data_IF_914867717124
#
_entry.id   IF_914867717124
#
_cell.length_a   1.000
_cell.length_b   1.000
_cell.length_c   1.000
_cell.angle_alpha   90.00
_cell.angle_beta   90.00
_cell.angle_gamma   90.00
#
_symmetry.space_group_name_H-M   'P 1'
#
loop_
_entity.id
_entity.type
_entity.pdbx_description
1 polymer ?
#
# COMPACT_ATOMS: atom_id res chain seq x y z
N UNK A 1 28.85 -21.58 -25.05
CA UNK A 1 27.86 -22.23 -26.14
C UNK A 1 26.65 -20.77 -25.43
N UNK A 2 26.16 -19.91 -26.34
CA UNK A 2 25.21 -19.15 -26.26
C UNK A 2 24.15 -19.32 -26.72
N UNK A 3 23.29 -19.26 -26.40
CA UNK A 3 21.89 -18.84 -27.23
C UNK A 3 21.12 -17.99 -26.71
N UNK A 4 20.72 -16.94 -27.37
CA UNK A 4 19.78 -15.95 -27.00
C UNK A 4 18.66 -16.48 -27.40
N UNK A 5 17.64 -15.55 -26.51
CA UNK A 5 16.39 -14.47 -26.53
C UNK A 5 15.71 -14.79 -28.16
N UNK A 6 14.42 -14.67 -27.38
CA UNK A 6 13.03 -13.95 -27.77
C UNK A 6 11.75 -14.15 -27.17
N UNK A 7 11.21 -12.92 -26.84
CA UNK A 7 10.45 -12.36 -26.28
C UNK A 7 8.68 -12.85 -26.78
N UNK A 8 8.32 -13.32 -25.98
CA UNK A 8 6.79 -13.28 -26.51
C UNK A 8 5.71 -12.51 -26.06
N UNK A 9 5.28 -11.44 -26.73
CA UNK A 9 4.65 -10.38 -26.50
C UNK A 9 2.84 -11.10 -26.72
N UNK A 10 1.88 -11.21 -25.79
CA UNK A 10 0.84 -11.61 -26.00
C UNK A 10 0.05 -10.38 -25.82
N UNK A 11 -0.91 -10.47 -27.49
CA UNK A 11 -1.14 -9.66 -28.06
C UNK A 11 -2.97 -9.87 -27.25
N UNK A 12 -3.90 -8.50 -26.96
CA UNK A 12 -4.80 -8.88 -26.74
C UNK A 12 -6.22 -8.47 -27.68
N UNK A 13 -7.03 -8.83 -27.13
CA UNK A 13 -8.06 -9.01 -28.49
C UNK A 13 -8.66 -7.54 -28.71
N UNK A 14 -8.70 -7.71 -30.07
CA UNK A 14 -9.62 -5.75 -30.53
C UNK A 14 -11.10 -6.38 -30.75
N UNK A 15 -11.88 -5.53 -29.93
CA UNK A 15 -13.07 -5.41 -30.32
C UNK A 15 -13.48 -4.03 -31.69
N UNK A 16 -14.06 -4.20 -32.21
CA UNK A 16 -14.63 -3.65 -33.49
C UNK A 16 -15.89 -3.34 -32.61
N UNK A 17 -16.47 -1.47 -33.14
CA UNK A 17 -17.51 -1.37 -32.70
C UNK A 17 -18.37 -0.34 -33.41
N UNK A 18 -19.32 -0.55 -34.48
CA UNK A 18 -20.10 0.87 -35.36
C UNK A 18 -20.38 1.78 -34.52
N UNK A 19 -20.22 3.06 -35.75
CA UNK A 19 -20.43 4.43 -35.23
C UNK A 19 -21.88 4.53 -35.32
N UNK A 20 -22.58 4.94 -34.01
CA UNK A 20 -23.52 5.75 -34.03
C UNK A 20 -23.75 6.90 -33.92
N UNK A 21 -24.37 7.90 -34.63
CA UNK A 21 -24.87 9.21 -34.71
C UNK A 21 -24.98 9.71 -33.50
N UNK A 22 -24.72 11.23 -33.15
CA UNK A 22 -24.67 11.87 -31.79
C UNK A 22 -25.53 12.87 -32.25
N UNK A 23 -26.43 13.18 -30.88
CA UNK A 23 -27.98 14.26 -31.17
C UNK A 23 -27.41 14.71 -29.89
N UNK A 24 -26.74 16.19 -29.51
CA UNK A 24 -26.40 16.88 -29.08
C UNK A 24 -27.70 17.48 -28.46
N UNK A 25 -27.97 17.49 -26.81
CA UNK A 25 -28.91 17.78 -26.10
C UNK A 25 -27.67 18.54 -24.84
N UNK A 26 -27.69 20.48 -24.79
CA UNK A 26 -27.27 20.88 -23.95
C UNK A 26 -27.91 20.87 -22.62
N UNK A 27 -26.99 20.31 -21.57
CA UNK A 27 -27.44 20.33 -20.36
C UNK A 27 -26.50 21.12 -19.67
N UNK A 28 -26.26 22.25 -19.31
CA UNK A 28 -25.24 22.93 -18.19
C UNK A 28 -25.73 22.79 -17.04
N UNK A 29 -25.49 21.81 -16.74
CA UNK A 29 -25.49 21.23 -15.26
C UNK A 29 -24.04 20.17 -15.14
N UNK A 30 -23.44 19.68 -15.45
CA UNK A 30 -21.96 18.87 -15.73
C UNK A 30 -20.74 19.49 -15.07
N UNK A 31 -20.70 20.56 -14.99
CA UNK A 31 -19.34 21.32 -14.21
C UNK A 31 -19.00 21.06 -13.57
N UNK A 32 -20.16 21.79 -12.09
CA UNK A 32 -19.81 21.70 -10.97
C UNK A 32 -19.87 19.95 -10.22
N UNK A 33 -20.54 19.22 -11.02
CA UNK A 33 -20.16 17.44 -10.22
C UNK A 33 -18.83 17.00 -11.12
N UNK A 34 -18.26 17.42 -11.98
CA UNK A 34 -17.38 16.86 -12.61
C UNK A 34 -16.59 17.67 -12.09
N UNK A 35 -16.21 18.59 -11.80
CA UNK A 35 -14.74 19.42 -11.23
C UNK A 35 -15.15 18.89 -9.54
N UNK A 36 -16.07 18.45 -9.06
CA UNK A 36 -15.59 18.08 -7.40
C UNK A 36 -15.32 16.67 -7.81
N UNK A 37 -15.61 15.97 -8.38
CA UNK A 37 -14.69 14.40 -9.09
C UNK A 37 -13.49 14.58 -9.17
N UNK A 38 -13.50 15.22 -10.17
CA UNK A 38 -11.95 16.05 -9.90
C UNK A 38 -10.93 16.06 -9.22
N UNK A 39 -11.16 17.30 -8.40
CA UNK A 39 -10.95 17.44 -7.08
C UNK A 39 -10.73 16.64 -5.89
N UNK A 40 -11.87 15.60 -5.90
CA UNK A 40 -12.08 14.68 -4.88
C UNK A 40 -10.54 13.40 -5.32
N UNK A 41 -10.97 13.17 -6.49
CA UNK A 41 -9.80 12.18 -7.41
C UNK A 41 -8.26 13.11 -7.53
N UNK A 42 -7.97 13.93 -7.23
CA UNK A 42 -6.83 14.22 -6.68
C UNK A 42 -6.16 14.17 -5.30
N UNK A 43 -7.23 13.88 -4.36
CA UNK A 43 -6.74 13.75 -3.08
C UNK A 43 -6.99 12.41 -2.56
N UNK A 44 -7.15 11.67 -3.43
CA UNK A 44 -6.88 10.02 -3.51
C UNK A 44 -5.77 9.55 -3.83
N UNK A 45 -4.96 8.79 -3.00
CA UNK A 45 -3.65 7.98 -2.94
C UNK A 45 -3.80 7.05 -3.38
N UNK A 46 -3.25 5.86 -4.14
CA UNK A 46 -3.25 4.24 -4.60
C UNK A 46 -1.58 4.09 -3.94
N UNK A 47 -2.31 3.70 -2.48
CA UNK A 47 -1.08 3.58 -1.15
C UNK A 47 -1.44 1.78 -0.98
N UNK A 48 -1.65 0.90 -2.15
CA UNK A 48 -1.40 -0.37 -2.09
C UNK A 48 -1.47 -0.95 -3.79
N UNK A 49 -1.65 -2.63 -3.95
CA UNK A 49 -2.28 -2.92 -4.98
C UNK A 49 -3.48 -2.99 -5.59
N UNK A 50 -4.30 -2.58 -4.49
CA UNK A 50 -5.47 -2.47 -4.37
C UNK A 50 -6.15 -0.52 -5.12
N UNK A 51 -6.49 -0.38 -6.42
CA UNK A 51 -6.57 0.78 -6.81
C UNK A 51 -8.44 1.48 -6.84
N UNK A 52 -9.07 0.05 -6.56
CA UNK A 52 -10.81 0.82 -6.31
C UNK A 52 -10.87 1.62 -5.02
N UNK A 53 -12.42 2.27 -5.32
CA UNK A 53 -12.37 3.64 -4.58
C UNK A 53 -11.96 3.79 -2.69
N UNK A 54 -12.66 2.33 -2.57
CA UNK A 54 -12.46 1.95 -0.69
C UNK A 54 -10.67 1.39 -0.39
N UNK A 55 -10.17 1.64 -1.47
CA UNK A 55 -8.46 1.07 -0.87
C UNK A 55 -7.97 2.65 -1.08
N UNK A 56 -8.15 3.40 -1.67
CA UNK A 56 -7.84 4.96 -1.85
C UNK A 56 -7.46 5.46 -0.34
N UNK A 57 -6.83 5.99 -0.42
CA UNK A 57 -6.39 6.96 1.03
C UNK A 57 -7.08 8.44 0.49
N UNK A 58 -7.65 9.05 1.59
CA UNK A 58 -8.15 10.36 1.26
C UNK A 58 -6.79 11.40 2.20
N UNK A 59 -5.97 11.99 1.46
CA UNK A 59 -5.58 13.02 2.01
C UNK A 59 -5.70 13.82 2.91
N UNK A 60 -7.12 14.68 2.37
CA UNK A 60 -7.51 15.46 3.26
C UNK A 60 -7.44 14.83 4.44
N UNK A 61 -7.64 13.88 4.91
CA UNK A 61 -8.20 12.62 6.33
C UNK A 61 -6.72 12.60 7.22
N UNK A 62 -5.49 13.57 6.65
CA UNK A 62 -4.34 13.21 7.34
C UNK A 62 -3.85 14.52 7.58
N UNK A 63 -2.97 15.00 8.73
CA UNK A 63 -2.27 16.25 8.95
C UNK A 63 -1.17 16.19 7.98
N UNK A 64 -0.56 17.60 7.60
CA UNK A 64 0.52 17.47 6.66
C UNK A 64 1.69 16.74 6.99
N UNK A 65 1.94 16.39 7.88
CA UNK A 65 3.64 15.22 8.36
C UNK A 65 3.13 13.58 7.29
N UNK A 66 2.01 13.01 8.22
CA UNK A 66 1.42 12.07 7.74
C UNK A 66 1.09 12.12 6.05
N UNK A 67 0.47 13.04 5.32
CA UNK A 67 -0.23 13.11 3.86
C UNK A 67 1.17 13.01 3.40
N UNK A 68 2.29 13.66 3.26
CA UNK A 68 3.59 13.73 2.96
C UNK A 68 4.81 12.12 3.07
N UNK A 69 4.42 11.63 4.26
CA UNK A 69 4.80 10.41 4.65
C UNK A 69 4.05 9.34 3.23
N UNK A 70 2.80 9.66 3.51
CA UNK A 70 2.04 8.79 2.76
C UNK A 70 2.16 8.85 1.03
N UNK A 71 2.59 10.01 0.74
CA UNK A 71 2.98 10.43 -0.79
C UNK A 71 4.36 10.24 -1.01
N UNK A 72 5.12 9.95 -0.09
CA UNK A 72 6.83 9.82 -0.46
C UNK A 72 6.55 7.97 -0.72
N UNK A 73 5.72 7.47 0.72
CA UNK A 73 5.79 5.72 0.61
C UNK A 73 4.76 5.14 -0.95
N UNK A 74 4.43 5.56 -1.71
CA UNK A 74 4.39 5.40 -3.01
C UNK A 74 5.42 5.52 -4.02
N UNK A 75 6.55 5.52 -3.65
CA UNK A 75 8.19 5.40 -4.80
C UNK A 75 8.40 4.12 -3.38
N UNK A 76 7.70 3.20 -2.66
CA UNK A 76 8.20 2.42 -1.86
C UNK A 76 8.82 1.19 -2.36
N UNK A 77 9.81 0.46 -2.90
CA UNK A 77 10.16 -0.41 -3.69
C UNK A 77 11.08 -1.65 -2.74
N UNK A 78 10.81 -2.89 -3.17
CA UNK A 78 11.56 -3.96 -2.26
C UNK A 78 12.80 -4.24 -3.55
N UNK A 79 13.76 -3.85 -2.69
CA UNK A 79 15.23 -3.96 -3.22
C UNK A 79 16.31 -5.41 -3.23
N UNK A 80 15.40 -6.56 -2.65
CA UNK A 80 15.78 -7.83 -2.59
C UNK A 80 14.75 -9.22 -2.57
N UNK A 81 15.45 -10.13 -3.64
CA UNK A 81 14.61 -10.95 -3.93
C UNK A 81 13.95 -12.10 -2.46
N UNK A 82 14.90 -11.95 -1.46
CA UNK A 82 14.99 -13.11 -0.18
C UNK A 82 13.90 -12.10 0.74
N UNK A 83 13.35 -11.17 0.94
CA UNK A 83 12.33 -10.04 1.36
C UNK A 83 11.73 -10.65 2.61
N UNK A 84 10.85 -11.99 2.39
CA UNK A 84 10.24 -12.37 3.07
C UNK A 84 11.53 -13.25 4.75
N UNK A 85 12.52 -13.16 4.61
CA UNK A 85 13.37 -13.55 5.54
C UNK A 85 14.40 -12.63 5.80
N UNK A 86 14.63 -11.74 5.09
CA UNK A 86 15.92 -10.55 5.68
C UNK A 86 15.18 -9.69 6.59
N UNK A 87 16.13 -9.35 7.50
CA UNK A 87 15.81 -8.35 8.23
C UNK A 87 15.31 -7.24 7.75
N UNK A 88 14.09 -6.61 8.72
CA UNK A 88 13.19 -5.28 7.69
C UNK A 88 13.78 -4.43 7.27
N UNK A 89 14.88 -3.11 7.90
CA UNK A 89 15.50 -2.55 7.67
C UNK A 89 16.14 -2.40 6.33
N UNK A 90 16.66 -3.83 5.98
CA UNK A 90 17.13 -3.85 4.18
C UNK A 90 16.16 -4.48 3.51
N UNK A 91 14.91 -4.16 3.43
CA UNK A 91 13.67 -4.91 2.39
C UNK A 91 13.81 -3.86 1.72
N UNK A 92 13.63 -2.87 1.58
CA UNK A 92 12.93 -1.23 0.89
C UNK A 92 13.83 -0.29 1.14
N UNK A 93 13.85 0.30 -0.26
CA UNK A 93 14.73 2.05 -0.17
C UNK A 93 14.15 2.68 1.08
N UNK A 94 14.04 2.69 2.19
CA UNK A 94 14.13 2.96 2.81
C UNK A 94 14.46 4.96 2.88
N UNK A 95 15.97 4.68 2.48
CA UNK A 95 16.79 5.68 2.51
C UNK A 95 15.84 7.12 1.35
N UNK A 96 15.58 6.26 0.10
CA UNK A 96 15.44 7.11 -0.60
C UNK A 96 13.64 7.57 -0.39
N UNK A 97 13.15 6.68 0.27
CA UNK A 97 11.81 7.10 0.89
C UNK A 97 12.12 8.36 1.83
N UNK A 98 12.83 8.25 2.73
CA UNK A 98 13.55 9.45 3.61
C UNK A 98 13.89 11.10 2.93
N UNK A 99 14.67 10.33 1.74
CA UNK A 99 14.81 11.87 0.91
C UNK A 99 13.68 12.69 0.44
N UNK A 100 13.12 11.60 -0.14
CA UNK A 100 11.59 11.58 -0.77
C UNK A 100 10.37 12.78 0.16
N UNK A 101 10.21 11.94 1.26
CA UNK A 101 9.79 12.88 2.43
C UNK A 101 10.40 14.30 2.74
N UNK A 102 11.44 14.51 2.96
CA UNK A 102 12.80 15.85 3.02
C UNK A 102 11.95 16.83 1.76
N UNK A 103 12.06 16.53 0.98
CA UNK A 103 11.74 17.42 -0.53
C UNK A 103 10.56 17.54 -0.65
N UNK A 104 9.61 16.28 -0.28
CA UNK A 104 7.89 17.09 -0.24
C UNK A 104 7.58 17.93 0.57
N UNK A 105 8.52 17.91 2.14
CA UNK A 105 7.92 19.00 3.17
C UNK A 105 8.64 20.40 2.70
N UNK A 106 10.03 20.46 2.04
CA UNK A 106 10.60 21.74 1.17
C UNK A 106 9.43 22.23 0.21
N UNK A 107 9.01 21.31 -0.74
CA UNK A 107 8.40 21.52 -1.53
C UNK A 107 6.81 22.56 -0.97
N UNK A 108 6.24 22.25 0.23
CA UNK A 108 5.23 22.02 0.76
C UNK A 108 5.43 23.64 1.68
N UNK A 109 6.98 24.00 2.25
CA UNK A 109 7.20 24.82 3.08
C UNK A 109 7.19 24.38 4.59
N UNK A 110 7.11 23.15 4.51
CA UNK A 110 6.91 22.86 6.09
C UNK A 110 8.34 22.46 6.79
N UNK A 111 8.30 22.66 7.79
CA UNK A 111 9.38 21.91 8.75
C UNK A 111 8.86 20.96 9.46
N UNK A 112 9.21 19.74 9.12
CA UNK A 112 9.20 18.56 9.72
C UNK A 112 9.08 18.32 11.27
N UNK A 113 8.33 17.98 12.51
CA UNK A 113 8.14 17.58 13.36
C UNK A 113 8.87 16.23 13.69
N UNK A 114 9.34 16.00 14.41
CA UNK A 114 10.25 14.81 15.04
C UNK A 114 9.18 13.98 15.21
N UNK A 115 8.76 12.76 14.64
CA UNK A 115 7.50 12.43 14.63
C UNK A 115 7.61 10.58 14.31
N UNK A 116 6.88 9.27 14.78
CA UNK A 116 7.25 8.22 15.29
C UNK A 116 6.04 7.51 14.23
N UNK A 117 6.27 6.57 13.44
CA UNK A 117 5.23 5.70 12.56
C UNK A 117 4.96 4.50 13.15
N UNK A 118 4.10 3.27 13.27
CA UNK A 118 3.73 2.15 13.99
C UNK A 118 3.68 1.30 12.34
N UNK A 119 5.12 0.31 11.69
CA UNK A 119 4.95 -0.69 10.71
C UNK A 119 4.67 -2.07 11.66
N UNK A 120 3.96 -2.75 10.54
CA UNK A 120 3.90 -4.19 10.50
C UNK A 120 4.40 -4.77 9.51
N UNK A 121 5.33 -6.35 9.69
CA UNK A 121 5.70 -6.75 8.70
C UNK A 121 4.91 -8.45 9.28
N UNK A 122 3.97 -8.67 8.42
CA UNK A 122 3.07 -10.15 8.45
C UNK A 122 4.43 -11.31 7.61
N UNK A 123 5.23 -11.66 8.38
CA UNK A 123 5.96 -12.92 7.18
C UNK A 123 5.08 -14.36 7.51
N UNK A 124 5.15 -15.00 6.28
CA UNK A 124 4.31 -16.08 6.09
C UNK A 124 5.01 -17.20 5.32
N UNK A 125 4.27 -18.42 5.18
CA UNK A 125 4.68 -19.15 4.64
C UNK A 125 3.54 -20.08 4.09
N UNK A 126 3.15 -20.42 3.02
CA UNK A 126 2.09 -20.36 2.59
C UNK A 126 2.04 -21.73 1.81
N UNK A 127 1.10 -22.95 2.20
CA UNK A 127 1.34 -24.68 1.86
C UNK A 127 1.00 -24.02 0.13
N UNK A 128 1.14 -25.47 -0.77
CA UNK A 128 1.57 -25.61 -1.78
C UNK A 128 -0.11 -25.64 -2.25
N UNK A 129 -1.28 -25.97 -0.93
CA UNK A 129 -2.53 -26.73 -0.88
C UNK A 129 -3.25 -25.52 -0.57
N UNK A 130 -2.79 -24.46 -0.37
CA UNK A 130 -4.04 -23.24 -0.55
C UNK A 130 -4.14 -22.69 -1.86
N UNK A 131 -5.58 -22.20 -1.80
CA UNK A 131 -6.01 -21.39 -3.17
C UNK A 131 -6.18 -19.88 -2.85
N UNK A 132 -5.15 -19.06 -3.51
CA UNK A 132 -4.51 -17.67 -3.71
C UNK A 132 -6.00 -17.34 -3.72
N UNK A 133 -6.40 -17.43 -4.57
CA UNK A 133 -7.85 -16.61 -4.55
C UNK A 133 -8.44 -15.99 -3.31
N UNK A 134 -8.56 -17.15 -2.07
CA UNK A 134 -8.90 -17.42 -1.45
C UNK A 134 -8.49 -16.30 -0.36
N UNK A 135 -7.23 -16.32 -0.50
CA UNK A 135 -6.32 -15.46 0.47
C UNK A 135 -6.46 -13.90 0.09
N UNK A 136 -6.79 -13.63 -1.75
CA UNK A 136 -6.40 -12.36 -2.24
C UNK A 136 -7.63 -11.39 -1.22
N UNK A 137 -8.89 -12.35 -2.00
CA UNK A 137 -10.15 -12.04 -1.51
C UNK A 137 -10.90 -11.27 0.37
N UNK A 138 -9.65 -12.52 1.18
CA UNK A 138 -9.67 -12.13 2.90
C UNK A 138 -8.76 -10.66 2.92
N UNK A 139 -7.74 -10.42 2.07
CA UNK A 139 -6.65 -9.57 2.13
C UNK A 139 -7.81 -7.89 1.98
N UNK A 140 -8.21 -8.08 0.66
CA UNK A 140 -8.50 -7.48 -0.22
C UNK A 140 -9.72 -6.86 0.97
N UNK A 141 -11.11 -7.40 1.31
CA UNK A 141 -11.57 -6.78 2.15
C UNK A 141 -10.81 -6.22 3.44
N UNK A 142 -10.10 -7.10 4.41
CA UNK A 142 -9.37 -6.84 5.73
C UNK A 142 -8.92 -5.37 4.92
N UNK A 143 -8.09 -4.62 3.89
CA UNK A 143 -7.59 -3.94 3.42
C UNK A 143 -8.82 -2.46 3.62
N UNK A 144 -9.74 -2.79 2.70
CA UNK A 144 -10.69 -1.81 2.89
C UNK A 144 -11.01 -1.50 3.86
N UNK A 145 -11.36 -2.69 4.73
CA UNK A 145 -11.89 -2.04 5.42
C UNK A 145 -10.54 -1.02 7.15
N UNK A 146 -9.35 -1.54 6.94
CA UNK A 146 -8.03 -0.91 7.22
C UNK A 146 -7.99 0.51 6.80
N UNK A 147 -8.40 1.19 5.35
CA UNK A 147 -8.48 2.22 4.91
C UNK A 147 -9.80 3.01 5.70
N UNK A 148 -10.55 2.72 5.63
CA UNK A 148 -11.97 3.28 5.93
C UNK A 148 -11.93 3.78 7.59
N UNK A 149 -10.89 2.53 8.45
CA UNK A 149 -10.74 2.99 10.05
C UNK A 149 -9.94 4.24 10.09
N UNK A 150 -9.20 4.58 9.07
CA UNK A 150 -8.35 5.65 9.25
C UNK A 150 -7.21 5.70 10.01
N UNK A 151 -5.90 5.96 8.99
CA UNK A 151 -3.92 6.26 9.73
C UNK A 151 -3.76 4.73 9.46
N UNK A 152 -4.16 4.80 8.01
CA UNK A 152 -3.33 3.50 7.09
C UNK A 152 -2.51 4.23 5.98
N UNK A 153 -1.13 4.26 5.79
CA UNK A 153 -0.69 4.95 5.07
C UNK A 153 0.03 4.50 4.06
N UNK A 154 0.56 3.14 4.00
CA UNK A 154 0.50 2.63 2.76
C UNK A 154 0.41 0.81 3.35
N UNK A 155 0.44 -0.04 2.31
CA UNK A 155 0.21 -1.35 2.10
C UNK A 155 1.11 -1.75 1.14
N UNK A 156 1.66 -3.14 1.24
CA UNK A 156 2.59 -3.79 0.41
C UNK A 156 2.55 -4.74 0.27
N UNK A 157 2.37 -5.86 -0.59
CA UNK A 157 2.60 -7.49 -0.36
C UNK A 157 3.82 -7.82 -1.25
N UNK A 158 4.50 -8.96 -1.26
CA UNK A 158 4.98 -9.95 -2.35
C UNK A 158 4.43 -10.58 -2.89
N UNK A 159 5.51 -11.97 -3.63
CA UNK A 159 4.53 -12.67 -4.28
C UNK A 159 5.94 -14.12 -3.75
N UNK A 160 4.71 -15.27 -3.24
CA UNK A 160 5.38 -16.22 -2.55
C UNK A 160 6.54 -16.74 -2.85
N UNK A 161 8.01 -17.06 -2.84
CA UNK A 161 8.71 -17.45 -3.38
C UNK A 161 8.85 -19.17 -3.44
N UNK A 162 10.14 -20.05 -3.69
CA UNK A 162 9.75 -21.22 -4.38
C UNK A 162 9.02 -22.47 -3.02
N UNK A 163 9.37 -21.76 -1.51
CA UNK A 163 9.51 -22.28 -0.35
C UNK A 163 7.80 -22.05 -0.07
N UNK A 164 7.09 -21.47 -0.79
CA UNK A 164 6.03 -20.66 -0.21
C UNK A 164 6.43 -18.80 0.57
N UNK A 165 7.43 -19.12 0.69
CA UNK A 165 7.64 -17.87 2.07
C UNK A 165 6.99 -16.03 1.31
N UNK A 166 6.14 -15.24 1.95
CA UNK A 166 6.40 -14.14 1.26
C UNK A 166 6.12 -13.17 2.75
N UNK A 167 5.98 -11.78 2.32
CA UNK A 167 5.80 -10.84 3.25
C UNK A 167 4.59 -10.11 3.00
N UNK A 168 3.62 -9.30 3.54
CA UNK A 168 2.66 -8.13 3.55
C UNK A 168 3.53 -6.93 4.68
N UNK A 169 3.41 -6.04 4.46
CA UNK A 169 3.54 -4.94 5.61
C UNK A 169 2.83 -3.82 5.13
N UNK A 170 2.17 -3.11 6.18
CA UNK A 170 1.87 -1.68 6.21
C UNK A 170 2.69 -0.90 6.99
N UNK A 171 2.52 0.46 7.18
CA UNK A 171 2.91 1.57 7.77
C UNK A 171 1.23 2.17 8.13
N UNK A 172 1.42 2.52 9.47
CA UNK A 172 0.66 3.31 10.32
C UNK A 172 0.74 4.53 10.54
N UNK A 173 -0.20 5.33 11.19
CA UNK A 173 0.04 6.55 11.88
C UNK A 173 0.53 6.46 13.52
N UNK A 174 0.19 5.37 13.28
CA UNK A 174 0.08 4.64 15.17
C UNK A 174 -0.26 3.13 15.86
N UNK A 175 0.52 2.94 16.65
CA UNK A 175 -0.20 1.61 17.14
C UNK A 175 -1.78 1.43 17.11
N UNK A 176 -1.88 2.56 17.95
CA UNK A 176 -3.56 2.86 18.09
C UNK A 176 -4.40 2.51 16.81
N UNK A 177 -4.10 3.02 15.90
CA UNK A 177 -4.69 3.09 14.36
C UNK A 177 -4.84 1.76 13.94
N UNK A 178 -3.19 1.27 13.92
CA UNK A 178 -3.30 -0.11 13.42
C UNK A 178 -4.29 -1.31 14.24
N UNK A 179 -4.33 -1.19 15.52
CA UNK A 179 -5.45 -1.58 16.35
C UNK A 179 -6.67 -1.58 15.62
N UNK A 180 -7.04 -0.19 15.69
CA UNK A 180 -8.52 -0.06 15.17
C UNK A 180 -8.90 -0.19 13.88
N UNK A 181 -7.92 -0.40 13.01
CA UNK A 181 -7.83 -1.04 11.41
C UNK A 181 -7.91 -2.19 11.59
N UNK A 182 -6.98 -2.84 12.59
CA UNK A 182 -7.08 -5.00 13.14
C UNK A 182 -8.23 -5.72 13.20
N UNK A 183 -9.50 -4.22 14.11
CA UNK A 183 -10.55 -5.00 14.97
C UNK A 183 -11.70 -5.09 14.28
N UNK A 184 -11.93 -5.03 13.11
CA UNK A 184 -13.31 -4.96 12.18
C UNK A 184 -13.71 -6.57 11.46
N UNK A 185 -14.91 -7.09 11.62
CA UNK A 185 -15.23 -7.87 11.02
C UNK A 185 -14.19 -8.79 9.48
N UNK A 186 -14.03 -7.90 8.50
CA UNK A 186 -13.50 -8.12 7.56
C UNK A 186 -11.94 -8.92 8.36
N UNK A 187 -10.95 -8.03 8.85
CA UNK A 187 -10.03 -8.13 9.56
C UNK A 187 -9.81 -9.37 10.38
N UNK A 188 -10.85 -9.45 11.22
CA UNK A 188 -11.29 -10.70 12.26
C UNK A 188 -11.17 -12.19 11.37
N UNK A 189 -11.83 -12.12 10.30
CA UNK A 189 -12.11 -13.08 9.25
C UNK A 189 -10.68 -13.12 8.60
N UNK A 190 -9.80 -12.54 7.64
CA UNK A 190 -8.67 -12.95 7.57
C UNK A 190 -7.92 -13.42 8.50
N UNK A 191 -7.94 -13.05 9.79
CA UNK A 191 -7.08 -13.38 11.20
C UNK A 191 -7.22 -14.61 11.67
N UNK A 192 -8.66 -15.13 11.59
CA UNK A 192 -9.33 -16.05 11.59
C UNK A 192 -8.79 -17.47 10.94
N UNK A 193 -8.73 -17.05 9.77
CA UNK A 193 -8.71 -18.13 8.56
C UNK A 193 -6.67 -18.53 8.25
N UNK A 194 -6.10 -17.69 8.84
CA UNK A 194 -4.61 -17.26 8.63
C UNK A 194 -3.94 -18.55 9.34
N UNK A 195 -4.90 -19.26 9.88
CA UNK A 195 -4.33 -20.93 11.19
C UNK A 195 -4.33 -21.83 9.49
N UNK A 196 -5.36 -21.97 8.93
CA UNK A 196 -5.63 -22.85 7.90
C UNK A 196 -4.94 -22.79 6.02
N UNK A 197 -4.72 -21.55 5.96
CA UNK A 197 -3.60 -20.65 5.13
C UNK A 197 -2.95 -20.96 5.03
N UNK A 198 -2.24 -21.08 5.97
CA UNK A 198 -0.46 -20.80 6.62
C UNK A 198 -0.10 -22.08 7.31
N UNK A 199 1.15 -22.67 6.61
CA UNK A 199 1.81 -23.46 7.28
C UNK A 199 2.57 -22.52 8.38
N UNK A 200 3.03 -21.36 8.04
CA UNK A 200 4.19 -20.60 9.13
C UNK A 200 3.66 -19.27 9.04
N UNK A 201 3.39 -19.14 10.39
CA UNK A 201 3.30 -17.16 10.31
C UNK A 201 3.85 -16.72 11.35
N UNK A 202 4.52 -15.26 11.38
CA UNK A 202 4.55 -14.10 12.18
C UNK A 202 4.77 -12.62 12.01
N UNK A 203 4.67 -11.88 13.25
CA UNK A 203 4.26 -10.87 12.83
C UNK A 203 5.59 -10.09 13.30
N UNK A 204 5.81 -9.29 12.51
CA UNK A 204 6.57 -8.46 13.24
C UNK A 204 6.75 -6.94 13.26
N UNK A 205 6.77 -6.23 14.38
CA UNK A 205 6.62 -4.64 14.23
C UNK A 205 7.51 -3.73 14.74
N UNK A 206 7.86 -2.76 14.24
CA UNK A 206 8.63 -1.72 14.31
C UNK A 206 7.91 -0.61 14.39
N UNK A 207 9.22 0.40 14.63
CA UNK A 207 8.53 1.98 14.89
C UNK A 207 9.87 2.25 13.55
N UNK A 208 9.24 3.44 12.94
CA UNK A 208 9.99 4.30 11.94
C UNK A 208 9.82 5.64 12.64
N UNK A 209 11.24 5.83 13.18
CA UNK A 209 11.29 7.22 13.15
C UNK A 209 11.99 8.38 13.09
N UNK A 210 10.99 9.41 12.17
CA UNK A 210 11.73 10.38 11.74
C UNK A 210 12.25 11.65 12.90
N UNK A 211 13.32 12.17 12.64
CA UNK A 211 13.96 13.37 13.58
C UNK A 211 13.22 14.55 12.73
N UNK A 212 13.67 15.97 13.61
CA UNK A 212 13.03 16.95 13.25
C UNK A 212 13.53 17.33 11.91
N UNK A 213 13.32 18.49 10.78
CA UNK A 213 13.64 18.78 9.83
C UNK A 213 14.35 17.75 9.26
N UNK A 214 14.00 16.33 9.74
CA UNK A 214 14.02 14.80 8.12
C UNK A 214 15.56 14.97 8.51
N UNK A 215 16.63 15.71 9.57
CA UNK A 215 17.70 14.85 9.79
C UNK A 215 18.48 14.13 10.04
N UNK A 216 17.52 12.73 10.54
CA UNK A 216 17.95 11.71 10.78
C UNK A 216 16.85 10.51 10.81
N UNK A 217 16.99 9.41 10.73
CA UNK A 217 15.86 8.17 10.50
C UNK A 217 16.21 6.91 11.06
N UNK A 218 15.25 5.88 11.70
CA UNK A 218 15.72 5.07 12.05
C UNK A 218 14.69 3.87 11.77
N UNK A 219 14.91 2.66 11.71
CA UNK A 219 13.66 1.93 12.04
C UNK A 219 14.16 0.87 13.30
N UNK A 220 13.28 0.70 14.17
CA UNK A 220 13.46 -0.20 15.44
C UNK A 220 12.40 -1.18 15.35
N UNK A 221 12.79 -2.08 16.43
CA UNK A 221 11.45 -2.90 16.59
C UNK A 221 10.67 -2.06 18.21
N UNK A 222 9.95 -2.47 17.44
CA UNK A 222 8.65 -2.06 18.43
C UNK A 222 8.52 -2.94 20.26
N UNK A 223 9.26 -2.59 20.65
CA UNK A 223 9.44 -2.96 22.47
C UNK A 223 7.65 -2.44 22.79
#
# INVERSE_FOLDING_TARGET
>A
MAIQHELLQSAGPVFTTPAGKATVMDSTQGAAASKVLRDEAKDLLVISPYTEREHLLDLKSLDMENAILAQALCRLECLRPDYATAPYIDIFNWGEIIEQVNRLAQQKGHSWKGSSFFVVAFRSQIPPTTVYEDLGTLDKAAHAEATASGGFLKYWFGSPDKDGKNLATCVWRSQEDARKGGIGPAHRRAAAAARDLYSHWKIDRHRLIIRDNVESWEITDWA
#
